data_IF_103794864048
#
_entry.id   IF_103794864048
#
_cell.length_a   1.000
_cell.length_b   1.000
_cell.length_c   1.000
_cell.angle_alpha   90.00
_cell.angle_beta   90.00
_cell.angle_gamma   90.00
#
_symmetry.space_group_name_H-M   'P 1'
#
loop_
_entity.id
_entity.type
_entity.pdbx_description
1 polymer ?
#
# COMPACT_ATOMS: atom_id res chain seq x y z
N UNK A 1 -3.28 1.47 5.80
CA UNK A 1 -3.32 3.12 4.98
C UNK A 1 -2.30 3.64 5.80
N UNK A 2 -1.05 4.40 4.95
CA UNK A 2 -0.33 5.24 5.65
C UNK A 2 -0.85 6.37 5.84
N UNK A 3 -0.46 7.03 6.94
CA UNK A 3 -0.79 8.69 6.45
C UNK A 3 0.31 9.26 7.35
N UNK A 4 0.94 10.57 6.78
CA UNK A 4 2.17 11.39 6.54
C UNK A 4 1.80 12.22 7.78
N UNK A 5 2.13 11.98 8.81
CA UNK A 5 1.92 13.36 9.96
C UNK A 5 2.75 14.37 9.58
N UNK A 6 3.20 15.39 9.26
CA UNK A 6 3.47 16.93 9.16
C UNK A 6 3.87 17.45 10.53
N UNK A 7 4.63 17.34 11.18
CA UNK A 7 4.61 18.48 12.94
C UNK A 7 5.72 19.31 12.81
N UNK A 8 6.07 20.46 12.74
CA UNK A 8 6.48 21.58 12.73
C UNK A 8 7.03 21.80 14.33
N UNK A 9 8.70 21.46 13.76
CA UNK A 9 9.84 21.85 15.37
C UNK A 9 9.88 23.08 15.85
N UNK A 10 10.24 23.29 16.87
CA UNK A 10 10.87 24.75 17.33
C UNK A 10 11.61 25.67 16.29
N UNK A 11 12.08 25.10 15.29
CA UNK A 11 13.12 25.43 14.21
C UNK A 11 11.79 26.52 12.95
N UNK A 12 11.00 25.81 13.07
CA UNK A 12 10.01 25.92 11.75
C UNK A 12 10.40 24.84 10.58
N UNK A 13 11.00 23.51 11.11
CA UNK A 13 11.55 22.66 10.30
C UNK A 13 10.39 21.60 10.25
N UNK A 14 10.14 21.09 9.64
CA UNK A 14 8.79 19.80 9.65
C UNK A 14 9.34 18.29 9.42
N UNK A 15 9.34 17.90 10.58
CA UNK A 15 9.72 16.81 10.62
C UNK A 15 9.02 15.08 10.69
N UNK A 16 8.72 14.50 9.42
CA UNK A 16 7.63 13.13 9.64
C UNK A 16 8.37 12.06 10.16
N UNK A 17 6.85 11.42 10.40
CA UNK A 17 7.40 10.09 11.20
C UNK A 17 6.51 9.00 9.84
N UNK A 18 6.83 7.93 9.19
CA UNK A 18 6.23 7.17 8.68
C UNK A 18 6.42 5.62 9.48
N UNK A 19 5.70 5.41 9.88
CA UNK A 19 5.77 3.60 10.54
C UNK A 19 5.23 2.93 9.36
N UNK A 20 6.07 2.10 8.42
CA UNK A 20 5.16 1.26 7.54
C UNK A 20 6.03 -0.18 8.23
N UNK A 21 5.09 -1.25 8.57
CA UNK A 21 5.90 -3.19 8.40
C UNK A 21 5.59 -2.96 7.26
N UNK A 22 7.11 -3.53 6.74
CA UNK A 22 7.53 -4.19 5.81
C UNK A 22 8.30 -4.93 5.72
N UNK A 23 7.60 -6.62 5.13
CA UNK A 23 8.78 -7.58 5.32
C UNK A 23 9.80 -7.43 4.38
N UNK A 24 10.42 -6.76 4.81
CA UNK A 24 12.15 -6.66 4.25
C UNK A 24 12.82 -8.16 4.36
N UNK A 25 12.53 -8.77 3.16
CA UNK A 25 13.51 -10.45 2.98
C UNK A 25 13.26 -10.36 1.78
N UNK A 26 13.72 -11.77 1.12
CA UNK A 26 12.87 -12.77 -0.38
C UNK A 26 11.46 -12.17 -0.01
N UNK A 27 10.79 -11.02 -0.46
CA UNK A 27 9.25 -11.26 -0.23
C UNK A 27 8.99 -11.91 -1.87
N UNK A 28 8.07 -11.87 -1.80
CA UNK A 28 7.21 -12.20 -3.41
C UNK A 28 7.35 -11.50 -4.40
N UNK A 29 8.20 -12.00 -5.20
CA UNK A 29 8.04 -10.93 -6.50
C UNK A 29 6.57 -10.22 -7.02
N UNK A 30 6.00 -11.18 -6.86
CA UNK A 30 4.43 -11.03 -7.69
C UNK A 30 3.68 -10.97 -6.21
N UNK A 31 2.11 -10.08 -6.47
CA UNK A 31 1.09 -10.10 -5.71
C UNK A 31 0.40 -11.70 -5.32
N UNK A 32 0.14 -11.78 -4.09
CA UNK A 32 -0.90 -12.98 -4.10
C UNK A 32 -1.92 -13.00 -5.07
N UNK A 33 -1.84 -13.16 -6.25
CA UNK A 33 -3.33 -13.19 -6.74
C UNK A 33 -4.85 -13.98 -6.59
N UNK A 34 -3.91 -15.17 -5.83
CA UNK A 34 -4.97 -16.09 -5.53
C UNK A 34 -5.85 -15.66 -4.32
N UNK A 35 -5.26 -15.37 -3.48
CA UNK A 35 -6.04 -14.51 -2.32
C UNK A 35 -6.86 -12.87 -2.57
N UNK A 36 -6.11 -12.23 -3.43
CA UNK A 36 -6.72 -11.73 -4.17
C UNK A 36 -8.44 -11.92 -5.31
N UNK A 37 -7.97 -13.23 -5.84
CA UNK A 37 -9.18 -13.55 -6.49
C UNK A 37 -10.30 -13.81 -5.50
N UNK A 38 -9.82 -14.97 -4.34
CA UNK A 38 -10.75 -15.04 -3.67
C UNK A 38 -11.69 -13.82 -2.72
N UNK A 39 -10.73 -13.20 -2.95
CA UNK A 39 -11.31 -11.95 -1.96
C UNK A 39 -12.30 -10.63 -3.02
N UNK A 40 -11.68 -10.93 -4.47
CA UNK A 40 -12.86 -10.19 -5.71
C UNK A 40 -14.23 -10.94 -5.89
N UNK A 41 -15.01 -10.63 -4.97
CA UNK A 41 -16.50 -11.12 -5.73
C UNK A 41 -17.50 -9.77 -5.77
N UNK A 42 -18.34 -10.09 -6.67
CA UNK A 42 -19.29 -8.83 -7.33
C UNK A 42 -19.77 -8.15 -6.38
N UNK A 43 -20.25 -8.65 -4.95
CA UNK A 43 -21.37 -8.27 -3.84
C UNK A 43 -20.25 -8.64 -2.87
N UNK A 44 -18.92 -8.69 -2.46
CA UNK A 44 -17.78 -8.77 -1.64
C UNK A 44 -17.76 -7.28 -1.26
N UNK A 45 -17.07 -7.79 0.32
CA UNK A 45 -16.66 -6.01 0.96
C UNK A 45 -15.29 -6.59 0.96
N UNK A 46 -14.40 -5.66 1.17
CA UNK A 46 -12.87 -6.14 1.40
C UNK A 46 -12.05 -5.89 0.25
N UNK A 47 -12.31 -5.87 -0.69
CA UNK A 47 -11.71 -6.29 -1.81
C UNK A 47 -10.67 -4.46 -2.19
N UNK A 48 -11.23 -3.78 -2.06
CA UNK A 48 -10.52 -2.41 -1.97
C UNK A 48 -9.11 -2.22 -0.87
N UNK A 49 -9.92 -2.95 0.34
CA UNK A 49 -8.42 -2.84 1.13
C UNK A 49 -7.58 -3.89 0.85
N UNK A 50 -8.17 -4.74 0.84
CA UNK A 50 -7.14 -5.99 0.14
C UNK A 50 -6.10 -5.86 -0.89
N UNK A 51 -6.65 -5.22 -2.02
CA UNK A 51 -5.51 -4.92 -2.94
C UNK A 51 -4.85 -3.40 -2.92
N UNK A 52 -5.21 -2.85 -1.93
CA UNK A 52 -4.69 -1.77 -1.37
C UNK A 52 -3.66 -1.92 -0.58
N UNK A 53 -3.61 -2.95 0.28
CA UNK A 53 -2.40 -3.46 1.03
C UNK A 53 -1.76 -4.52 0.27
N UNK A 54 -2.06 -5.02 -0.80
CA UNK A 54 -0.91 -5.88 -1.71
C UNK A 54 -0.49 -5.00 -2.46
N UNK A 55 -0.61 -3.15 -2.75
CA UNK A 55 -0.28 -2.35 -3.63
C UNK A 55 0.80 -1.78 -2.51
N UNK A 56 0.79 -1.54 -1.03
CA UNK A 56 1.79 -1.25 -0.36
C UNK A 56 2.47 -1.78 0.18
N UNK A 57 1.98 -3.55 0.15
CA UNK A 57 3.34 -4.60 0.58
C UNK A 57 4.45 -4.55 -0.75
N UNK A 58 3.59 -4.19 -2.32
CA UNK A 58 4.68 -4.69 -2.99
C UNK A 58 4.57 -3.41 -4.39
N UNK A 59 5.49 -2.16 -3.58
CA UNK A 59 5.12 -0.66 -3.98
C UNK A 59 6.40 -0.56 -5.61
N UNK A 60 7.22 -1.53 -5.79
CA UNK A 60 7.63 -2.04 -6.78
C UNK A 60 7.22 -2.75 -8.01
N UNK A 61 5.98 -3.51 -7.69
CA UNK A 61 5.33 -3.84 -8.77
C UNK A 61 4.73 -3.09 -9.72
N UNK A 62 4.33 -3.39 -10.99
CA UNK A 62 4.13 -2.37 -11.72
C UNK A 62 2.27 -2.21 -11.81
N UNK A 63 1.83 -2.58 -11.01
CA UNK A 63 0.74 -1.99 -10.78
C UNK A 63 -0.43 -1.21 -11.80
N UNK A 64 -1.06 -1.66 -12.83
CA UNK A 64 -2.32 -1.43 -14.15
C UNK A 64 -3.52 -2.01 -13.29
N UNK A 65 -4.66 -0.99 -13.56
CA UNK A 65 -5.94 -1.47 -13.50
C UNK A 65 -6.14 -2.78 -14.69
N UNK A 66 -5.73 -2.54 -16.01
CA UNK A 66 -5.78 -3.66 -17.11
C UNK A 66 -4.90 -5.23 -15.96
N UNK A 67 -3.63 -4.62 -15.57
CA UNK A 67 -2.96 -6.27 -15.12
C UNK A 67 -4.00 -6.69 -13.89
N UNK A 68 -4.64 -5.95 -13.12
CA UNK A 68 -5.53 -6.97 -12.23
C UNK A 68 -6.59 -6.82 -12.57
N UNK A 69 -7.28 -6.45 -13.50
CA UNK A 69 -8.41 -6.67 -14.30
C UNK A 69 -8.24 -8.36 -14.89
N UNK A 70 -7.19 -8.49 -15.67
CA UNK A 70 -6.70 -9.32 -16.28
C UNK A 70 -6.29 -10.61 -15.24
N UNK A 71 -5.66 -10.43 -14.58
CA UNK A 71 -5.35 -11.34 -13.34
C UNK A 71 -6.78 -12.01 -12.42
N UNK A 72 -7.51 -11.18 -12.64
CA UNK A 72 -8.77 -11.45 -11.81
C UNK A 72 -10.18 -11.93 -12.55
N UNK A 73 -9.65 -11.97 -14.03
CA UNK A 73 -10.70 -12.75 -14.81
C UNK A 73 -11.92 -11.86 -15.07
N UNK A 74 -11.77 -10.64 -14.83
CA UNK A 74 -12.72 -9.36 -14.78
C UNK A 74 -12.32 -8.12 -15.80
N UNK A 75 -13.07 -7.15 -16.31
CA UNK A 75 -12.96 -5.86 -16.64
C UNK A 75 -12.65 -4.78 -15.72
N UNK A 76 -12.16 -4.20 -16.57
CA UNK A 76 -11.72 -2.97 -15.69
C UNK A 76 -12.38 -1.95 -15.01
N UNK A 77 -13.71 -1.59 -16.17
CA UNK A 77 -14.55 -1.11 -15.32
C UNK A 77 -15.56 -2.27 -14.23
N UNK A 78 -15.31 -3.43 -13.75
CA UNK A 78 -15.92 -4.16 -12.44
C UNK A 78 -15.43 -3.87 -11.75
N UNK A 79 -13.85 -3.93 -12.42
CA UNK A 79 -12.71 -3.35 -11.11
C UNK A 79 -13.10 -1.92 -9.79
N UNK A 80 -13.14 -1.11 -11.09
CA UNK A 80 -13.18 0.35 -10.49
C UNK A 80 -15.05 0.47 -10.11
N UNK A 81 -15.81 -0.93 -10.26
CA UNK A 81 -16.98 -0.67 -9.55
C UNK A 81 -16.64 -1.19 -8.34
N UNK A 82 -16.40 -2.03 -8.11
CA UNK A 82 -16.12 -3.07 -6.36
C UNK A 82 -15.18 -1.91 -5.82
N UNK A 83 -14.01 -1.15 -6.50
CA UNK A 83 -13.27 -0.28 -5.52
C UNK A 83 -14.35 1.05 -5.26
N UNK A 84 -15.12 1.71 -6.12
CA UNK A 84 -15.99 2.77 -6.15
C UNK A 84 -16.92 2.01 -4.87
N UNK A 85 -17.78 1.06 -4.60
CA UNK A 85 -18.60 0.59 -3.93
C UNK A 85 -17.96 0.78 -2.58
N UNK A 86 -17.11 0.42 -2.64
CA UNK A 86 -15.94 0.65 -1.17
C UNK A 86 -15.01 1.80 -0.37
N UNK A 87 -16.01 2.94 -1.44
CA UNK A 87 -15.12 4.10 -1.35
C UNK A 87 -13.80 4.08 -1.40
N UNK A 88 -13.03 3.05 -2.17
CA UNK A 88 -11.70 3.32 -2.71
C UNK A 88 -11.49 4.00 -4.12
N UNK A 89 -10.19 3.96 -4.62
CA UNK A 89 -9.77 4.42 -5.33
C UNK A 89 -8.27 4.36 -6.03
N UNK A 90 -8.23 3.35 -7.29
CA UNK A 90 -6.97 2.40 -7.86
C UNK A 90 -6.14 3.89 -7.76
N UNK A 91 -6.45 4.65 -8.35
CA UNK A 91 -5.30 6.19 -8.81
C UNK A 91 -4.98 6.81 -7.53
N UNK A 92 -6.01 6.65 -6.57
CA UNK A 92 -5.44 7.74 -5.39
C UNK A 92 -4.18 6.29 -4.85
N UNK A 93 -4.69 5.12 -4.22
CA UNK A 93 -3.85 4.11 -4.34
C UNK A 93 -2.47 4.40 -5.02
N UNK A 94 -2.21 4.15 -6.29
CA UNK A 94 -1.21 3.88 -6.87
C UNK A 94 -0.40 5.30 -6.63
N UNK A 95 -0.69 6.25 -6.60
CA UNK A 95 0.01 7.12 -6.21
C UNK A 95 0.49 7.61 -5.29
N UNK A 96 -0.02 7.12 -4.25
CA UNK A 96 0.58 6.89 -2.71
C UNK A 96 1.67 5.53 -2.75
N UNK A 97 1.45 4.40 -3.28
CA UNK A 97 1.96 3.18 -3.55
C UNK A 97 3.40 3.74 -4.41
N UNK A 98 3.42 4.42 -5.50
CA UNK A 98 4.63 5.24 -6.15
C UNK A 98 5.30 5.89 -5.30
N UNK A 99 4.66 6.99 -4.71
CA UNK A 99 5.08 7.78 -3.38
C UNK A 99 6.05 7.35 -2.43
N UNK A 100 5.57 6.34 -2.11
CA UNK A 100 6.28 4.82 -1.16
C UNK A 100 7.72 4.56 -1.59
N UNK A 101 7.48 4.11 -2.98
CA UNK A 101 8.26 3.41 -3.52
C UNK A 101 9.72 4.24 -3.95
N UNK A 102 9.48 5.65 -3.79
CA UNK A 102 10.39 6.65 -4.25
C UNK A 102 11.04 6.69 -3.02
N UNK A 103 10.36 6.81 -2.11
CA UNK A 103 10.68 6.97 -0.72
C UNK A 103 11.73 6.24 -0.33
N UNK A 104 11.38 4.58 -0.53
CA UNK A 104 12.01 3.75 -0.09
C UNK A 104 13.32 3.35 -0.90
N UNK A 105 13.32 3.99 -2.55
CA UNK A 105 14.21 3.86 -3.18
C UNK A 105 15.64 5.05 -3.28
N UNK A 106 14.88 6.26 -2.98
CA UNK A 106 15.86 7.01 -2.54
C UNK A 106 16.40 7.00 -1.27
N UNK A 107 15.95 6.75 -0.39
CA UNK A 107 16.19 6.86 0.59
C UNK A 107 16.97 8.15 1.18
N UNK A 108 15.73 9.06 0.94
CA UNK A 108 15.95 10.47 0.92
C UNK A 108 17.04 10.88 2.14
N UNK A 109 17.83 11.50 2.01
CA UNK A 109 19.18 11.27 2.67
C UNK A 109 19.16 12.48 4.29
N UNK A 110 17.36 12.77 4.19
CA UNK A 110 17.13 12.52 5.87
C UNK A 110 16.19 11.61 5.99
N UNK A 111 16.25 10.70 5.48
CA UNK A 111 14.80 9.45 5.99
C UNK A 111 16.16 8.72 6.53
N UNK A 112 15.57 7.95 8.16
CA UNK A 112 16.32 7.11 8.88
C UNK A 112 15.26 5.85 8.58
N UNK A 113 15.71 5.09 8.08
CA UNK A 113 15.25 3.59 8.27
C UNK A 113 15.69 2.77 9.37
N UNK A 114 14.36 2.70 11.08
CA UNK A 114 15.00 1.66 11.93
C UNK A 114 14.11 0.76 11.84
N UNK A 115 14.61 -0.64 12.00
CA UNK A 115 13.82 -1.69 12.06
C UNK A 115 13.02 -1.70 13.31
N UNK A 116 11.84 -1.56 13.15
CA UNK A 116 11.37 -2.13 14.44
C UNK A 116 11.06 -3.36 14.89
N UNK A 117 11.71 -3.69 15.90
CA UNK A 117 11.72 -5.18 16.42
C UNK A 117 10.22 -5.51 17.30
N UNK A 118 9.50 -5.99 16.44
CA UNK A 118 7.90 -6.39 17.08
C UNK A 118 7.83 -6.70 18.47
N UNK A 119 8.57 -6.69 19.56
CA UNK A 119 8.67 -6.49 20.79
C UNK A 119 8.16 -5.37 21.76
N UNK A 120 7.29 -4.34 21.24
CA UNK A 120 7.45 -3.23 21.79
C UNK A 120 5.49 -2.92 21.53
N UNK A 121 4.91 -4.25 21.97
CA UNK A 121 3.66 -4.16 22.72
C UNK A 121 3.27 -4.64 23.68
N UNK A 122 4.33 -4.54 25.21
CA UNK A 122 4.02 -4.65 26.43
C UNK A 122 4.17 -3.33 26.62
N UNK A 123 3.50 -3.41 28.10
CA UNK A 123 3.30 -1.82 29.03
C UNK A 123 2.61 -0.34 28.45
N UNK A 124 1.79 -0.89 29.25
CA UNK A 124 0.52 -0.80 30.11
C UNK A 124 -0.41 0.29 30.26
#
# INVERSE_FOLDING_TARGET
MFDVHMLPDETGAVTGRLEIELITGDGPSEPDWHRLALIYSPHGRGFGLALTQSMFGLPWYPWTLESVAGRLCATPRSIQMALFRESYSFDAALRRCRHLHTLLRVGLAHCRFEAVDGKDVVNE
#
